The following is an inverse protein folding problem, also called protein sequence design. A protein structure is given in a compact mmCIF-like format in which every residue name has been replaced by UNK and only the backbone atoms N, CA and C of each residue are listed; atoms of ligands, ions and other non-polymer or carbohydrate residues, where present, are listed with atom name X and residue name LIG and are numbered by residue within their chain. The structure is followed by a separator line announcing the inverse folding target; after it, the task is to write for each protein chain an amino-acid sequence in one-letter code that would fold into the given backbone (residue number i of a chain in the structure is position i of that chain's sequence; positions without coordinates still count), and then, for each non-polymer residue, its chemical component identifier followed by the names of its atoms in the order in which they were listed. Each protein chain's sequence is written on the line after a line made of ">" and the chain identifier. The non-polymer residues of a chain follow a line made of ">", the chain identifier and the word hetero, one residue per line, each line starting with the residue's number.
data_IF_505169476915
#
_entry.id   IF_505169476915
#
_cell.length_a   1.000
_cell.length_b   1.000
_cell.length_c   1.000
_cell.angle_alpha   90.00
_cell.angle_beta   90.00
_cell.angle_gamma   90.00
#
_symmetry.space_group_name_H-M   'P 1'
#
loop_
_entity.id
_entity.type
_entity.pdbx_description
1 polymer ?
#
# COMPACT_ATOMS: atom_id res chain seq x y z
N UNK A 1 -8.96 7.13 -26.03
CA UNK A 1 -8.35 7.87 -26.54
C UNK A 1 -7.01 7.43 -26.37
N UNK A 2 -5.77 7.02 -26.72
CA UNK A 2 -4.46 7.12 -26.54
C UNK A 2 -4.18 8.18 -27.15
N UNK A 3 -3.34 9.22 -26.41
CA UNK A 3 -2.60 10.52 -26.22
C UNK A 3 -1.42 10.10 -26.99
N UNK A 4 -1.06 9.87 -28.29
CA UNK A 4 0.25 10.12 -28.78
C UNK A 4 1.44 11.33 -28.50
N UNK A 5 2.31 10.55 -27.41
CA UNK A 5 2.97 11.84 -27.38
C UNK A 5 4.10 11.75 -28.28
N UNK A 6 4.18 13.00 -28.97
CA UNK A 6 4.58 13.90 -30.07
C UNK A 6 6.02 13.87 -29.60
N UNK A 7 6.63 13.25 -29.76
CA UNK A 7 8.41 13.61 -30.03
C UNK A 7 9.16 14.72 -29.78
N UNK A 8 9.57 14.72 -28.25
CA UNK A 8 10.95 15.43 -27.67
C UNK A 8 11.40 14.29 -26.99
N UNK A 9 12.65 14.20 -27.28
CA UNK A 9 13.16 12.60 -26.44
C UNK A 9 12.71 12.72 -24.95
N UNK A 10 12.40 11.72 -24.43
CA UNK A 10 11.55 11.76 -23.30
C UNK A 10 12.74 11.63 -22.30
N UNK A 11 13.29 12.56 -21.44
CA UNK A 11 13.72 12.58 -20.42
C UNK A 11 13.14 11.76 -19.02
N UNK A 12 13.93 11.13 -19.32
CA UNK A 12 13.60 9.53 -18.41
C UNK A 12 12.80 10.25 -17.34
N UNK A 13 11.62 10.23 -17.29
CA UNK A 13 10.64 10.60 -15.74
C UNK A 13 11.54 9.52 -14.79
N UNK A 14 11.75 10.57 -13.99
CA UNK A 14 11.96 9.69 -12.85
C UNK A 14 11.17 10.51 -11.60
N UNK A 15 11.19 9.20 -10.50
CA UNK A 15 10.12 9.54 -9.75
C UNK A 15 10.02 10.50 -8.98
N UNK A 16 9.35 11.19 -8.73
CA UNK A 16 9.67 13.04 -7.88
C UNK A 16 9.51 11.90 -5.99
N UNK A 17 10.82 12.48 -5.74
CA UNK A 17 11.20 12.70 -4.24
C UNK A 17 10.32 13.28 -3.59
N UNK A 18 9.97 13.13 -3.11
CA UNK A 18 9.44 13.19 -1.58
C UNK A 18 9.62 14.12 -0.28
N UNK A 19 11.00 13.38 0.01
CA UNK A 19 12.11 13.73 1.22
C UNK A 19 13.20 14.27 0.47
N UNK A 20 13.54 15.18 1.19
CA UNK A 20 14.76 15.89 1.27
C UNK A 20 15.97 14.79 1.71
N UNK A 21 16.91 15.01 0.34
CA UNK A 21 18.22 13.52 0.52
C UNK A 21 19.30 14.15 1.29
N UNK A 22 19.07 15.19 1.71
CA UNK A 22 19.92 16.25 2.65
C UNK A 22 19.90 16.48 4.16
N UNK A 23 18.05 16.76 4.69
CA UNK A 23 17.68 17.13 5.38
C UNK A 23 16.76 16.33 6.32
N UNK A 24 16.37 15.38 4.91
CA UNK A 24 14.93 14.50 5.26
C UNK A 24 13.60 14.97 5.50
N UNK A 25 13.59 16.73 5.35
CA UNK A 25 12.48 17.31 5.38
C UNK A 25 11.41 17.31 4.03
N UNK A 26 10.22 17.10 3.51
CA UNK A 26 9.27 17.62 2.91
C UNK A 26 9.62 18.48 1.95
N UNK A 27 9.65 17.49 1.05
CA UNK A 27 10.29 18.85 -0.92
C UNK A 27 8.87 19.04 -1.25
N UNK A 28 8.90 20.29 -1.93
CA UNK A 28 7.22 20.76 -2.47
C UNK A 28 7.86 21.17 -3.83
N UNK A 29 6.91 20.72 -4.93
CA UNK A 29 7.03 20.89 -6.04
C UNK A 29 6.28 22.59 -6.16
N UNK A 30 7.27 23.61 -6.81
CA UNK A 30 7.16 25.09 -7.03
C UNK A 30 7.55 25.14 -8.23
N UNK A 31 7.17 24.17 -9.09
CA UNK A 31 7.05 25.04 -11.01
C UNK A 31 6.83 23.62 -11.38
N UNK A 32 5.53 23.24 -12.19
CA UNK A 32 5.19 22.33 -13.37
C UNK A 32 5.36 22.95 -14.70
N UNK A 33 5.44 22.37 -15.71
CA UNK A 33 5.05 22.39 -17.39
C UNK A 33 4.60 21.45 -18.29
N UNK A 34 4.09 22.68 -18.77
CA UNK A 34 3.62 21.23 -19.73
C UNK A 34 4.51 21.23 -21.12
N UNK A 35 4.47 19.52 -21.15
CA UNK A 35 5.24 18.79 -22.10
C UNK A 35 4.93 19.53 -23.62
N UNK A 36 3.63 19.58 -23.50
CA UNK A 36 2.86 19.97 -25.15
C UNK A 36 2.82 21.29 -25.59
N UNK A 37 2.73 22.45 -25.06
CA UNK A 37 2.38 23.69 -24.93
C UNK A 37 3.57 24.72 -24.49
N UNK A 38 4.40 24.05 -23.36
CA UNK A 38 5.36 25.02 -22.84
C UNK A 38 5.03 25.98 -21.81
N UNK A 39 3.42 25.84 -21.25
CA UNK A 39 3.15 26.72 -19.82
C UNK A 39 3.39 26.15 -18.94
N UNK A 40 3.61 26.99 -18.18
CA UNK A 40 4.44 26.88 -16.89
C UNK A 40 3.39 27.46 -15.59
N UNK A 41 3.28 26.87 -14.47
CA UNK A 41 2.41 27.43 -13.60
C UNK A 41 3.86 27.32 -11.79
N UNK A 42 3.64 27.96 -11.47
CA UNK A 42 4.43 28.27 -10.52
C UNK A 42 3.59 28.71 -9.00
N UNK A 43 3.94 28.08 -8.19
CA UNK A 43 2.75 28.12 -6.94
C UNK A 43 3.95 26.52 -5.58
N UNK A 44 2.89 26.81 -4.69
CA UNK A 44 2.91 25.72 -3.78
C UNK A 44 2.47 24.49 -4.21
N UNK A 45 2.83 23.29 -4.87
CA UNK A 45 1.96 22.28 -4.87
C UNK A 45 2.08 20.91 -4.16
N UNK A 46 1.56 20.72 -3.07
CA UNK A 46 1.30 19.18 -2.49
C UNK A 46 1.25 17.97 -3.37
N UNK A 47 2.21 16.42 -3.30
CA UNK A 47 1.81 15.67 -3.69
C UNK A 47 0.28 14.90 -2.72
N UNK A 48 -0.18 14.31 -3.19
CA UNK A 48 -1.24 13.39 -2.27
C UNK A 48 -0.46 12.42 -1.19
N UNK A 49 -1.47 11.93 -0.58
CA UNK A 49 -0.46 10.54 0.67
C UNK A 49 0.01 9.41 -0.09
N UNK A 50 -0.43 9.41 -1.65
CA UNK A 50 0.08 8.07 -2.13
C UNK A 50 1.36 8.55 -2.95
N UNK A 51 1.94 10.05 -3.23
CA UNK A 51 3.32 10.20 -3.30
C UNK A 51 3.99 10.08 -2.62
N UNK A 52 3.59 9.53 -1.66
CA UNK A 52 4.80 8.83 -0.63
C UNK A 52 5.06 7.64 -0.51
N UNK A 53 4.20 6.73 -0.81
CA UNK A 53 4.62 5.42 -1.45
C UNK A 53 6.17 4.87 -2.30
N UNK A 54 6.53 4.40 -1.63
CA UNK A 54 7.26 3.57 -2.89
C UNK A 54 6.85 2.60 -4.26
N UNK A 55 7.57 3.21 -5.25
CA UNK A 55 7.34 2.23 -6.60
C UNK A 55 6.49 1.09 -6.44
N UNK A 56 7.26 -0.24 -5.36
CA UNK A 56 6.86 -1.67 -4.82
C UNK A 56 5.28 -1.40 -4.13
N UNK A 57 5.09 -0.38 -3.21
CA UNK A 57 4.27 -0.15 -2.57
C UNK A 57 2.99 0.41 -3.55
N UNK A 58 3.29 1.12 -4.38
CA UNK A 58 2.41 1.21 -5.35
C UNK A 58 2.30 0.49 -6.78
N UNK A 59 3.20 -0.18 -7.00
CA UNK A 59 2.26 -1.60 -7.11
C UNK A 59 1.60 -2.79 -6.94
N UNK A 60 1.82 -2.88 -5.35
CA UNK A 60 0.88 -3.11 -4.14
C UNK A 60 -0.61 -2.73 -4.38
N UNK A 61 -0.62 -1.51 -4.18
CA UNK A 61 -1.74 -0.53 -4.06
C UNK A 61 -2.55 -0.79 -5.56
N UNK A 62 -2.11 -0.76 -6.53
CA UNK A 62 -2.77 -0.78 -8.13
C UNK A 62 -3.68 -2.36 -8.07
N UNK A 63 -2.68 -3.33 -7.79
CA UNK A 63 -3.19 -4.53 -7.63
C UNK A 63 -4.20 -5.12 -6.65
N UNK A 64 -3.93 -4.44 -5.23
CA UNK A 64 -5.15 -4.84 -4.68
C UNK A 64 -6.42 -3.88 -4.87
N UNK A 65 -6.44 -2.39 -5.40
CA UNK A 65 -7.54 -2.30 -6.06
C UNK A 65 -7.89 -2.42 -7.14
N UNK A 66 -7.08 -3.61 -8.29
CA UNK A 66 -7.69 -3.96 -9.21
C UNK A 66 -8.27 -5.06 -8.37
N UNK A 67 -8.16 -5.94 -7.26
CA UNK A 67 -8.21 -7.92 -7.13
C UNK A 67 -9.69 -6.66 -6.03
N UNK A 68 -9.97 -5.51 -5.91
CA UNK A 68 -11.11 -4.75 -5.48
C UNK A 68 -11.13 -5.08 -3.93
N UNK A 69 -10.17 -4.96 -3.23
CA UNK A 69 -9.49 -5.74 -2.08
C UNK A 69 -9.59 -6.81 -1.52
N UNK A 70 -9.89 -7.76 -2.36
CA UNK A 70 -10.04 -9.80 -2.30
C UNK A 70 -9.12 -9.91 -2.15
N UNK A 71 -8.63 -10.01 -0.91
CA UNK A 71 -7.18 -10.56 -0.35
C UNK A 71 -6.87 -12.09 -1.28
N UNK A 72 -8.17 -12.64 -1.26
CA UNK A 72 -7.57 -14.01 -2.03
C UNK A 72 -6.96 -13.98 -3.43
N UNK A 73 -7.68 -12.94 -4.06
CA UNK A 73 -7.18 -12.54 -5.35
C UNK A 73 -6.04 -11.85 -5.84
N UNK A 74 -5.26 -10.98 -4.54
CA UNK A 74 -4.30 -10.68 -4.62
C UNK A 74 -2.99 -11.73 -4.04
N UNK A 75 -3.54 -12.43 -3.51
CA UNK A 75 -2.80 -13.43 -3.19
C UNK A 75 -2.40 -14.43 -4.10
N UNK A 76 -3.26 -14.89 -5.10
CA UNK A 76 -3.00 -15.21 -6.40
C UNK A 76 -2.49 -14.83 -7.18
N UNK A 77 -2.50 -13.35 -7.24
CA UNK A 77 -1.83 -12.24 -8.30
C UNK A 77 -0.15 -12.07 -8.16
N UNK A 78 -0.47 -11.90 -6.77
CA UNK A 78 0.85 -11.81 -6.49
C UNK A 78 1.95 -13.21 -6.02
N UNK A 79 1.15 -14.21 -5.73
CA UNK A 79 2.16 -15.42 -5.31
C UNK A 79 2.51 -15.21 -4.30
N UNK A 80 1.79 -14.03 -3.20
CA UNK A 80 2.23 -14.12 -1.62
C UNK A 80 1.01 -14.64 -0.97
N UNK A 81 1.60 -15.24 0.49
CA UNK A 81 0.56 -15.55 1.65
C UNK A 81 -0.25 -14.65 2.18
N UNK A 82 -1.27 -14.90 2.75
CA UNK A 82 -2.20 -14.20 3.11
C UNK A 82 -1.71 -13.04 4.37
N UNK A 83 -0.91 -13.29 5.10
CA UNK A 83 0.01 -12.09 6.60
C UNK A 83 0.71 -11.61 5.78
N UNK A 84 1.91 -12.47 4.12
CA UNK A 84 2.28 -11.40 3.36
C UNK A 84 1.55 -10.37 3.17
N UNK A 85 0.02 -10.06 2.24
CA UNK A 85 -0.33 -9.39 2.16
C UNK A 85 -0.87 -8.36 3.23
N UNK A 86 -1.32 -8.82 4.22
CA UNK A 86 -2.12 -7.91 5.49
C UNK A 86 -0.34 -7.29 6.14
N UNK A 87 0.34 -7.63 6.19
CA UNK A 87 1.68 -7.22 5.97
C UNK A 87 2.17 -5.91 5.26
N UNK A 88 1.82 -6.35 4.46
CA UNK A 88 2.34 -4.97 2.88
C UNK A 88 1.64 -4.14 3.29
N UNK A 89 -0.16 -4.34 3.39
CA UNK A 89 -1.21 -3.25 3.39
C UNK A 89 -0.80 -2.83 4.62
N UNK A 90 -0.41 -2.95 5.54
CA UNK A 90 -0.09 -2.33 7.16
C UNK A 90 1.07 -1.72 6.64
N UNK A 91 1.81 -1.65 6.19
CA UNK A 91 3.52 -1.03 5.52
C UNK A 91 2.66 0.57 4.65
N UNK A 92 1.80 -0.05 3.99
CA UNK A 92 0.90 1.17 2.78
C UNK A 92 0.60 2.20 3.82
N UNK A 93 -0.30 1.80 4.96
CA UNK A 93 -1.10 2.51 5.70
C UNK A 93 0.00 3.26 6.29
N UNK A 94 0.96 2.60 6.59
CA UNK A 94 1.81 3.69 7.50
C UNK A 94 2.42 4.68 6.90
N UNK A 95 3.18 3.98 5.80
CA UNK A 95 3.96 4.81 4.76
C UNK A 95 2.97 6.12 4.08
N UNK A 96 1.40 6.18 4.37
CA UNK A 96 0.54 6.80 3.89
C UNK A 96 0.33 8.06 5.16
N UNK A 97 0.81 7.39 6.03
CA UNK A 97 0.85 8.62 7.35
C UNK A 97 -0.75 8.27 8.40
N UNK A 98 -1.21 6.63 7.89
CA UNK A 98 -2.38 6.63 9.15
C UNK A 98 -1.48 5.87 9.85
N UNK A 99 -2.22 5.84 11.24
CA UNK A 99 -2.02 5.08 12.28
C UNK A 99 -2.66 3.47 11.64
N UNK A 100 -1.76 2.47 11.79
CA UNK A 100 -2.27 1.04 11.64
C UNK A 100 -2.63 1.11 13.37
N UNK A 101 -4.35 -0.02 13.52
CA UNK A 101 -4.72 -0.28 14.35
C UNK A 101 -4.43 -1.81 14.62
N UNK A 102 -2.81 -2.01 15.90
CA UNK A 102 -2.58 -2.80 16.27
C UNK A 102 -3.40 -3.96 16.74
N UNK A 103 -4.82 -3.39 17.06
CA UNK A 103 -5.73 -4.44 17.21
C UNK A 103 -6.58 -5.24 15.97
N UNK A 104 -6.30 -4.67 14.83
CA UNK A 104 -6.54 -6.11 13.79
C UNK A 104 -5.62 -6.84 13.51
N UNK A 105 -4.33 -6.64 13.88
CA UNK A 105 -3.10 -7.26 13.62
C UNK A 105 -3.06 -8.36 14.78
N UNK A 106 -3.30 -7.93 15.76
CA UNK A 106 -3.45 -9.07 17.32
C UNK A 106 -4.51 -9.75 17.28
N UNK A 107 -5.81 -9.67 16.54
CA UNK A 107 -7.04 -10.06 16.46
C UNK A 107 -6.37 -11.01 15.63
N UNK A 108 -6.20 -10.76 14.10
CA UNK A 108 -5.83 -11.79 13.29
C UNK A 108 -5.22 -12.87 13.68
N UNK A 109 -4.10 -12.60 14.51
CA UNK A 109 -2.60 -13.15 15.56
C UNK A 109 -3.52 -14.77 16.60
N UNK A 110 -4.09 -13.83 17.12
CA UNK A 110 -4.95 -14.77 18.13
C UNK A 110 -6.17 -15.76 17.44
N UNK A 111 -6.76 -14.94 16.66
CA UNK A 111 -7.72 -16.59 15.74
C UNK A 111 -7.22 -17.17 15.11
N UNK A 112 -5.86 -17.05 14.43
CA UNK A 112 -4.75 -18.06 13.73
C UNK A 112 -4.69 -18.66 14.65
N UNK A 113 -4.10 -17.87 16.08
CA UNK A 113 -3.40 -19.54 16.66
C UNK A 113 -4.45 -20.54 17.20
N UNK A 114 -5.87 -19.91 17.75
CA UNK A 114 -6.99 -20.43 18.04
C UNK A 114 -7.20 -21.59 17.10
N UNK A 115 -7.12 -21.47 15.89
CA UNK A 115 -7.34 -22.47 14.71
C UNK A 115 -6.62 -23.46 14.94
N UNK A 116 -4.63 -23.05 15.06
CA UNK A 116 -3.73 -23.93 14.63
C UNK A 116 -4.23 -24.98 15.83
N UNK A 117 -4.48 -24.42 17.25
CA UNK A 117 -4.49 -25.16 18.42
C UNK A 117 -5.35 -26.49 18.47
N UNK A 118 -6.58 -26.14 17.63
CA UNK A 118 -7.64 -27.10 17.07
C UNK A 118 -7.14 -27.85 15.67
N UNK A 119 -6.26 -27.40 15.40
CA UNK A 119 -5.72 -28.56 13.93
C UNK A 119 -4.81 -29.40 14.65
N UNK A 120 -3.87 -28.81 15.67
CA UNK A 120 -3.18 -29.67 16.11
C UNK A 120 -3.46 -30.26 17.47
N UNK A 121 -5.31 -30.45 17.65
CA UNK A 121 -5.96 -31.16 18.28
C UNK A 121 -5.79 -31.05 20.22
N UNK A 122 -5.03 -29.84 20.35
CA UNK A 122 -4.93 -29.17 21.59
C UNK A 122 -6.04 -28.24 22.32
N UNK A 123 -7.42 -28.38 21.24
CA UNK A 123 -8.52 -27.64 20.95
C UNK A 123 -9.55 -28.72 20.96
N UNK A 124 -10.54 -28.59 21.55
CA UNK A 124 -11.94 -29.19 21.27
C UNK A 124 -12.40 -28.12 20.08
N UNK A 125 -13.31 -28.44 19.33
CA UNK A 125 -13.94 -27.44 18.49
C UNK A 125 -15.00 -26.83 19.40
N UNK A 126 -15.76 -27.41 19.92
CA UNK A 126 -16.27 -26.52 21.38
C UNK A 126 -15.66 -25.66 21.94
N UNK A 127 -14.63 -25.56 22.38
CA UNK A 127 -13.72 -24.34 23.22
C UNK A 127 -12.94 -23.45 22.11
N UNK A 128 -12.66 -23.89 20.88
CA UNK A 128 -12.48 -23.16 19.81
C UNK A 128 -13.73 -22.16 19.34
N UNK A 129 -14.49 -22.69 19.48
CA UNK A 129 -16.16 -21.89 18.70
C UNK A 129 -16.46 -20.95 20.03
N UNK A 130 -16.06 -21.22 21.26
CA UNK A 130 -16.22 -20.44 22.37
C UNK A 130 -15.06 -19.37 22.21
N UNK A 131 -13.70 -19.63 22.17
CA UNK A 131 -12.49 -18.38 22.22
C UNK A 131 -12.94 -17.34 20.84
N UNK A 132 -13.20 -18.06 19.60
CA UNK A 132 -13.46 -16.80 18.50
C UNK A 132 -14.48 -15.88 18.85
N UNK A 133 -15.69 -16.48 19.61
CA UNK A 133 -16.75 -15.53 19.68
C UNK A 133 -16.58 -14.57 20.90
N UNK A 134 -15.69 -14.77 21.67
CA UNK A 134 -14.90 -13.98 22.52
C UNK A 134 -13.78 -12.75 22.18
N UNK A 135 -13.33 -13.30 20.91
CA UNK A 135 -12.43 -11.94 20.56
C UNK A 135 -13.30 -11.22 19.20
#
# INVERSE_FOLDING_TARGET
>A
MATQFNGRDPVAAHQVLTRCPVCGDDLRIVRLECPACGSALQGNFTLGRLARLTREQLQFVEVFIRCRGKIKDVEEELGISYPTVVARLNEVVQAMGFEVRQEDADLSGRRQQVLDELATGTLTAAEAASRLRAL
#
